data_IF_730770404994
#
_entry.id   IF_730770404994
#
_cell.length_a   1.000
_cell.length_b   1.000
_cell.length_c   1.000
_cell.angle_alpha   90.00
_cell.angle_beta   90.00
_cell.angle_gamma   90.00
#
_symmetry.space_group_name_H-M   'P 1'
#
loop_
_entity.id
_entity.type
_entity.pdbx_description
1 polymer ?
#
# COMPACT_ATOMS: atom_id res chain seq x y z
N UNK A 1 8.02 -33.54 40.08
CA UNK A 1 8.34 -32.51 40.03
C UNK A 1 7.21 -31.31 39.14
N UNK A 2 6.78 -30.47 40.01
CA UNK A 2 5.88 -29.36 39.29
C UNK A 2 7.02 -28.20 38.63
N UNK A 3 6.72 -28.20 37.51
CA UNK A 3 7.84 -27.30 36.39
C UNK A 3 6.46 -26.39 36.56
N UNK A 4 6.05 -25.06 37.69
CA UNK A 4 6.25 -23.76 37.56
C UNK A 4 6.47 -23.31 36.63
N UNK A 5 5.58 -23.38 35.33
CA UNK A 5 5.84 -22.02 34.74
C UNK A 5 5.40 -20.70 35.40
N UNK A 6 6.29 -20.09 36.05
CA UNK A 6 6.35 -18.45 36.85
C UNK A 6 5.51 -17.94 35.31
N UNK A 7 4.16 -17.55 35.49
CA UNK A 7 3.89 -16.73 34.54
C UNK A 7 4.64 -15.36 34.65
N UNK A 8 5.42 -15.14 33.51
CA UNK A 8 6.48 -13.84 32.99
C UNK A 8 5.34 -12.43 33.36
N UNK A 9 5.73 -11.79 34.16
CA UNK A 9 5.08 -10.68 34.56
C UNK A 9 4.59 -9.74 33.25
N UNK A 10 3.67 -9.61 32.64
CA UNK A 10 3.13 -8.66 31.62
C UNK A 10 3.49 -7.64 32.24
N UNK A 11 4.99 -7.03 31.78
CA UNK A 11 5.41 -5.76 31.70
C UNK A 11 5.17 -4.61 30.81
N UNK A 12 4.97 -5.16 29.82
CA UNK A 12 4.87 -4.30 28.21
C UNK A 12 3.51 -4.36 28.17
N UNK A 13 3.29 -2.04 28.70
CA UNK A 13 2.57 -1.73 28.24
C UNK A 13 1.62 -1.33 26.94
N UNK A 14 0.20 -2.61 26.93
CA UNK A 14 -0.50 -2.27 25.71
C UNK A 14 -0.38 -1.35 24.63
N UNK A 15 -0.67 -0.34 25.15
CA UNK A 15 -0.34 1.04 24.33
C UNK A 15 0.89 1.45 23.86
N UNK A 16 1.75 1.34 24.26
CA UNK A 16 3.10 1.51 23.76
C UNK A 16 3.35 0.26 22.54
N UNK A 17 3.11 -0.58 23.16
CA UNK A 17 3.17 -2.10 21.62
C UNK A 17 2.33 -1.00 20.60
N UNK A 18 1.36 -0.64 20.91
CA UNK A 18 0.29 -0.29 19.68
C UNK A 18 0.50 0.88 18.86
N UNK A 19 1.34 1.80 19.65
CA UNK A 19 2.36 2.78 19.34
C UNK A 19 3.22 2.22 18.12
N UNK A 20 4.01 1.80 19.07
CA UNK A 20 5.78 1.04 17.95
C UNK A 20 5.43 0.47 17.14
N UNK A 21 4.10 -0.67 17.41
CA UNK A 21 3.66 -1.32 15.71
C UNK A 21 3.39 -0.68 14.91
N UNK A 22 2.31 0.62 15.12
CA UNK A 22 2.11 1.48 14.27
C UNK A 22 3.25 2.59 13.64
N UNK A 23 4.04 2.62 14.08
CA UNK A 23 5.08 3.04 13.72
C UNK A 23 6.23 2.29 12.63
N UNK A 24 5.83 0.96 12.96
CA UNK A 24 6.86 0.09 12.01
C UNK A 24 6.05 -0.61 11.41
N UNK A 25 4.27 -0.55 10.92
CA UNK A 25 3.91 -0.11 10.00
C UNK A 25 4.14 0.54 8.94
N UNK A 26 3.68 2.03 9.81
CA UNK A 26 4.10 3.38 8.94
C UNK A 26 5.38 3.48 7.95
N UNK A 27 6.64 2.92 8.82
CA UNK A 27 7.74 3.18 8.32
C UNK A 27 8.13 1.84 7.08
N UNK A 28 8.00 0.35 7.37
CA UNK A 28 7.65 -0.16 6.46
C UNK A 28 6.80 0.26 5.09
N UNK A 29 5.77 0.96 5.32
CA UNK A 29 4.72 1.76 3.92
C UNK A 29 5.86 2.83 3.48
N UNK A 30 6.19 3.21 4.06
CA UNK A 30 7.22 4.72 3.47
C UNK A 30 8.22 3.86 2.81
N UNK A 31 8.73 2.99 3.05
CA UNK A 31 9.77 2.09 2.44
C UNK A 31 9.34 1.52 1.33
N UNK A 32 8.19 0.55 1.11
CA UNK A 32 7.17 0.49 0.26
C UNK A 32 7.25 1.67 -1.34
N UNK A 33 6.87 2.79 -0.85
CA UNK A 33 7.07 3.99 -1.26
C UNK A 33 8.13 4.29 -2.69
N UNK A 34 9.18 3.56 -2.38
CA UNK A 34 10.38 3.83 -2.75
C UNK A 34 10.62 2.50 -4.04
N UNK A 35 9.12 1.43 -3.55
CA UNK A 35 9.67 0.47 -4.61
C UNK A 35 9.02 0.54 -5.53
N UNK A 36 9.18 0.17 -6.84
CA UNK A 36 8.76 0.19 -8.42
C UNK A 36 9.23 -0.82 -8.52
N UNK A 37 8.70 -2.43 -8.74
CA UNK A 37 9.02 -3.30 -9.65
C UNK A 37 8.75 -3.36 -10.83
N UNK A 38 9.66 -4.07 -11.83
CA UNK A 38 10.04 -3.53 -13.50
C UNK A 38 8.29 -4.52 -13.76
N UNK A 39 7.69 -5.64 -13.16
CA UNK A 39 6.94 -6.15 -13.33
C UNK A 39 5.16 -5.30 -12.92
N UNK A 40 4.02 -5.24 -12.93
CA UNK A 40 2.90 -4.84 -12.90
C UNK A 40 2.76 -5.84 -11.65
N UNK A 41 2.48 -5.06 -10.65
CA UNK A 41 1.94 -5.61 -9.48
C UNK A 41 0.64 -6.08 -9.69
N UNK A 42 0.60 -8.06 -9.56
CA UNK A 42 -0.81 -8.68 -9.05
C UNK A 42 -1.32 -8.18 -7.88
N UNK A 43 -2.59 -8.71 -7.75
CA UNK A 43 -3.25 -8.45 -6.31
C UNK A 43 -2.99 -9.02 -5.11
N UNK A 44 -1.51 -10.28 -5.28
CA UNK A 44 -1.65 -11.02 -4.31
C UNK A 44 -0.92 -10.00 -3.73
N UNK A 45 -0.42 -10.52 -2.06
CA UNK A 45 0.15 -10.33 -0.62
C UNK A 45 1.32 -10.13 -1.00
N UNK A 46 2.51 -11.03 -1.69
CA UNK A 46 3.62 -10.83 -2.41
C UNK A 46 3.86 -9.76 -3.32
N UNK A 47 3.33 -9.58 -3.94
CA UNK A 47 3.82 -8.86 -5.42
C UNK A 47 3.17 -6.93 -4.50
N UNK A 48 1.91 -6.70 -3.90
CA UNK A 48 2.31 -5.58 -3.25
C UNK A 48 2.70 -5.56 -2.08
N UNK A 49 3.55 -6.32 -1.30
CA UNK A 49 4.44 -6.21 -0.03
C UNK A 49 5.42 -5.94 -0.39
N UNK A 50 5.94 -6.64 -1.92
CA UNK A 50 7.20 -6.22 -2.48
C UNK A 50 8.57 -6.72 -1.71
N UNK A 51 9.66 -6.24 -1.36
CA UNK A 51 10.65 -6.73 -0.39
C UNK A 51 10.44 -6.76 1.11
N UNK A 52 8.88 -5.84 1.59
CA UNK A 52 8.80 -5.80 2.74
C UNK A 52 8.59 -7.64 3.21
N UNK A 53 7.46 -8.28 2.62
CA UNK A 53 6.73 -9.14 2.88
C UNK A 53 7.60 -10.48 3.04
N UNK A 54 9.04 -10.46 2.66
CA UNK A 54 9.99 -11.38 2.56
C UNK A 54 10.51 -10.74 4.25
N UNK A 55 10.58 -9.70 4.16
CA UNK A 55 11.49 -9.10 5.48
C UNK A 55 10.76 -9.82 6.77
N UNK A 56 9.40 -9.46 6.62
CA UNK A 56 8.74 -9.92 7.66
C UNK A 56 8.79 -11.43 7.94
N UNK A 57 8.94 -12.33 7.21
CA UNK A 57 8.94 -13.91 6.40
C UNK A 57 10.28 -14.21 7.18
N UNK A 58 11.53 -12.51 7.11
CA UNK A 58 12.91 -13.62 7.70
C UNK A 58 13.22 -13.35 8.85
N UNK A 59 12.37 -12.65 9.51
CA UNK A 59 12.37 -11.75 10.92
C UNK A 59 11.37 -12.94 12.08
N UNK A 60 10.66 -13.71 11.25
CA UNK A 60 9.45 -14.90 12.64
C UNK A 60 10.66 -15.77 13.19
N UNK A 61 11.25 -14.86 14.19
CA UNK A 61 12.47 -16.22 14.91
C UNK A 61 12.35 -15.59 16.54
N UNK A 62 11.96 -16.74 17.02
CA UNK A 62 12.04 -16.70 18.48
C UNK A 62 13.05 -16.28 19.43
N UNK A 63 14.29 -16.33 18.13
CA UNK A 63 15.84 -16.01 18.83
C UNK A 63 15.95 -14.24 18.50
N UNK A 64 17.17 -14.57 18.71
CA UNK A 64 17.71 -12.97 18.18
C UNK A 64 17.62 -12.76 16.50
N UNK A 65 17.57 -11.56 16.19
CA UNK A 65 17.88 -10.86 15.28
C UNK A 65 18.99 -10.46 14.58
N UNK A 66 19.86 -10.69 13.23
CA UNK A 66 20.78 -9.97 13.09
C UNK A 66 20.30 -8.83 12.11
N UNK A 67 19.79 -7.93 12.40
CA UNK A 67 19.20 -6.77 11.57
C UNK A 67 19.83 -6.50 10.73
N UNK A 68 21.31 -6.46 10.80
CA UNK A 68 21.99 -6.12 9.07
C UNK A 68 22.23 -6.86 8.72
N UNK A 69 21.93 -8.41 8.74
CA UNK A 69 21.82 -9.48 7.58
C UNK A 69 20.32 -9.31 7.40
N UNK A 70 19.44 -8.90 7.89
CA UNK A 70 18.04 -8.84 7.72
C UNK A 70 17.93 -7.80 6.34
N UNK A 71 18.91 -6.31 6.52
CA UNK A 71 19.09 -5.50 6.14
C UNK A 71 19.76 -5.20 4.44
N UNK A 72 20.87 -6.29 4.34
CA UNK A 72 21.62 -6.33 3.63
C UNK A 72 20.59 -7.27 2.66
N UNK A 73 20.37 -8.58 3.37
CA UNK A 73 18.84 -9.60 2.49
C UNK A 73 17.63 -8.75 1.87
N UNK A 74 16.98 -7.60 2.13
CA UNK A 74 16.07 -6.68 1.74
C UNK A 74 16.80 -5.98 0.74
N UNK A 75 17.44 -5.66 0.73
CA UNK A 75 17.84 -4.24 -0.45
C UNK A 75 18.54 -4.95 -1.17
N UNK A 76 19.16 -6.57 -1.40
CA UNK A 76 19.28 -7.13 -2.10
C UNK A 76 18.40 -7.78 -3.41
N UNK A 77 17.06 -8.24 -2.38
CA UNK A 77 15.74 -8.32 -3.04
C UNK A 77 15.08 -6.91 -4.16
N UNK A 78 15.40 -5.81 -3.12
CA UNK A 78 15.43 -4.57 -3.59
C UNK A 78 16.03 -4.49 -4.80
N UNK A 79 17.20 -4.34 -5.27
CA UNK A 79 18.07 -4.31 -6.18
C UNK A 79 17.69 -5.19 -7.22
N UNK A 80 17.74 -6.81 -7.11
CA UNK A 80 17.52 -7.35 -7.93
C UNK A 80 15.67 -7.51 -8.96
N UNK A 81 14.96 -6.81 -8.18
CA UNK A 81 13.11 -6.23 -8.61
C UNK A 81 12.83 -5.00 -9.14
N UNK A 82 13.80 -4.70 -9.12
CA UNK A 82 13.93 -3.29 -9.80
C UNK A 82 15.44 -2.94 -10.83
N UNK A 83 15.84 -3.62 -10.76
CA UNK A 83 17.29 -3.57 -12.27
C UNK A 83 16.45 -3.30 -13.49
N UNK A 84 17.28 -1.78 -14.27
CA UNK A 84 18.48 -1.69 -13.66
C UNK A 84 18.59 -0.67 -12.66
N UNK A 85 17.37 -0.15 -12.22
CA UNK A 85 17.07 0.95 -11.05
C UNK A 85 18.13 1.23 -10.33
N UNK A 86 18.55 0.05 -9.70
CA UNK A 86 18.98 -0.77 -8.43
C UNK A 86 18.11 0.18 -7.03
N UNK A 87 18.86 0.60 -6.54
CA UNK A 87 18.65 1.17 -5.11
C UNK A 87 18.89 2.69 -4.48
N UNK A 88 17.88 3.48 -3.96
CA UNK A 88 18.61 4.90 -3.89
C UNK A 88 18.78 5.01 -2.29
N UNK A 89 19.35 6.09 -2.51
CA UNK A 89 19.53 6.24 -0.96
C UNK A 89 18.29 6.72 0.06
N UNK A 90 17.51 7.11 -0.12
CA UNK A 90 16.12 7.33 0.74
C UNK A 90 15.60 6.13 0.64
N UNK A 91 15.70 4.76 -0.07
CA UNK A 91 15.26 3.87 -0.09
C UNK A 91 16.52 2.99 1.43
N UNK A 92 17.01 3.06 1.10
CA UNK A 92 18.27 2.66 2.62
C UNK A 92 18.11 3.05 3.66
N UNK A 93 17.57 4.27 3.64
CA UNK A 93 17.37 5.82 4.80
C UNK A 93 15.54 4.90 5.44
N UNK A 94 14.68 4.94 4.55
CA UNK A 94 13.66 4.34 4.82
C UNK A 94 13.45 2.71 5.45
N UNK A 95 14.70 2.25 4.96
CA UNK A 95 14.97 0.40 5.51
C UNK A 95 15.42 0.94 6.79
N UNK A 96 16.46 1.38 7.44
CA UNK A 96 16.80 1.86 8.25
C UNK A 96 15.45 1.92 9.90
N UNK A 97 15.21 2.96 9.04
CA UNK A 97 14.06 3.36 10.15
C UNK A 97 13.02 2.06 10.42
N UNK A 98 12.65 1.33 9.65
CA UNK A 98 11.51 0.07 9.33
C UNK A 98 12.69 -0.91 10.19
N UNK A 99 14.01 -1.15 10.42
CA UNK A 99 14.45 -1.71 10.70
C UNK A 99 14.36 -1.70 12.34
N UNK A 100 14.76 0.07 13.00
CA UNK A 100 14.99 0.37 13.97
C UNK A 100 13.23 0.19 14.76
N UNK A 101 12.19 0.67 14.15
CA UNK A 101 10.90 0.51 14.68
C UNK A 101 10.50 -0.85 15.03
N UNK A 102 11.09 -2.07 14.05
CA UNK A 102 10.83 -3.63 14.21
C UNK A 102 11.83 -4.22 15.48
N UNK A 103 13.16 -3.59 15.56
CA UNK A 103 13.75 -3.77 16.68
C UNK A 103 13.35 -3.39 17.85
N UNK A 104 13.06 -2.22 17.95
CA UNK A 104 12.45 -1.36 18.94
C UNK A 104 11.27 -2.28 19.85
N UNK A 105 10.45 -2.68 18.72
CA UNK A 105 9.17 -3.77 18.78
C UNK A 105 9.15 -4.71 19.61
N UNK A 106 10.38 -5.67 19.05
CA UNK A 106 10.78 -6.99 19.30
C UNK A 106 11.62 -6.63 20.78
N UNK A 107 12.08 -5.91 21.37
CA UNK A 107 12.64 -5.38 22.40
C UNK A 107 11.59 -5.19 23.80
N UNK A 108 10.64 -4.72 23.04
CA UNK A 108 9.81 -4.52 24.34
C UNK A 108 8.91 -5.75 24.05
N UNK A 109 8.50 -6.94 23.30
CA UNK A 109 7.80 -7.61 23.28
C UNK A 109 8.53 -9.17 24.25
N UNK A 110 7.48 -9.80 24.75
CA UNK A 110 7.49 -11.19 25.25
C UNK A 110 8.45 -12.06 23.46
N UNK A 111 9.11 -12.75 23.93
CA UNK A 111 9.55 -13.75 23.07
C UNK A 111 8.26 -14.45 21.85
N UNK A 112 7.30 -14.52 23.41
CA UNK A 112 5.65 -15.62 22.76
C UNK A 112 5.39 -14.90 22.11
N UNK A 113 4.76 -13.58 22.14
CA UNK A 113 4.13 -12.20 21.32
C UNK A 113 4.79 -12.27 19.97
N UNK A 114 5.71 -12.11 19.97
CA UNK A 114 6.81 -11.71 18.70
C UNK A 114 6.28 -12.58 17.31
N UNK A 115 5.91 -13.78 17.33
CA UNK A 115 5.00 -14.61 16.43
C UNK A 115 3.51 -13.41 15.61
N UNK A 116 3.25 -13.91 16.81
CA UNK A 116 1.49 -13.08 16.50
C UNK A 116 1.70 -11.50 16.00
N UNK A 117 3.00 -10.84 16.59
CA UNK A 117 2.77 -9.01 16.92
C UNK A 117 3.52 -9.29 14.92
N UNK A 118 4.18 -10.42 14.23
CA UNK A 118 4.68 -10.27 12.78
C UNK A 118 3.32 -10.26 12.24
N UNK A 119 2.67 -11.05 12.05
CA UNK A 119 1.54 -11.58 11.67
C UNK A 119 0.51 -10.81 11.55
N UNK A 120 0.25 -9.82 12.84
CA UNK A 120 -0.43 -8.51 13.09
C UNK A 120 0.30 -7.85 11.90
N UNK A 121 1.70 -7.41 11.93
CA UNK A 121 2.15 -6.36 11.10
C UNK A 121 1.81 -6.61 9.46
N UNK A 122 2.07 -7.75 9.44
CA UNK A 122 1.90 -8.37 7.80
C UNK A 122 0.52 -8.28 7.11
N UNK A 123 -0.54 -8.35 8.37
CA UNK A 123 -1.62 -7.74 7.50
C UNK A 123 -1.96 -6.41 7.83
N UNK A 124 -1.42 -5.74 8.58
CA UNK A 124 -1.52 -4.23 8.44
C UNK A 124 -1.02 -3.63 7.42
N UNK A 125 0.41 -3.86 6.92
CA UNK A 125 1.59 -3.53 6.07
C UNK A 125 0.66 -3.95 4.44
N UNK A 126 0.19 -5.35 4.49
CA UNK A 126 -0.79 -5.38 3.44
C UNK A 126 -1.60 -4.56 3.12
N UNK A 127 -2.99 -4.69 4.08
CA UNK A 127 -3.92 -3.59 3.85
C UNK A 127 -3.79 -2.05 3.05
N UNK A 128 -2.63 -1.15 4.07
CA UNK A 128 -1.94 0.09 4.13
C UNK A 128 -1.71 -0.47 2.55
N UNK A 129 -0.84 -1.21 2.11
CA UNK A 129 -0.34 -1.02 0.71
C UNK A 129 -1.55 -1.17 -0.50
N UNK A 130 -2.34 -2.13 -0.28
CA UNK A 130 -3.46 -2.66 -1.01
C UNK A 130 -4.15 -1.53 -0.51
N UNK A 131 -4.90 -0.99 -0.15
CA UNK A 131 -5.51 0.58 -0.07
C UNK A 131 -4.85 2.02 -0.41
N UNK A 132 -3.84 1.93 -0.54
CA UNK A 132 -2.87 2.90 -1.34
C UNK A 132 -2.92 2.49 -2.93
N UNK A 133 -3.13 1.45 -3.41
CA UNK A 133 -3.17 0.62 -4.81
C UNK A 133 -4.94 0.95 -4.90
N UNK A 134 -5.76 1.15 -4.36
CA UNK A 134 -6.57 1.20 -4.66
C UNK A 134 -6.87 2.94 -4.59
N UNK A 135 -6.51 3.30 -3.91
CA UNK A 135 -6.78 5.01 -3.88
C UNK A 135 -6.14 5.87 -5.14
N UNK A 136 -4.92 4.61 -5.37
CA UNK A 136 -3.86 5.38 -6.59
C UNK A 136 -4.77 4.85 -8.06
N UNK A 137 -5.53 3.75 -8.14
CA UNK A 137 -6.44 3.84 -9.03
C UNK A 137 -7.10 4.15 -9.26
N UNK A 138 -8.63 4.44 -8.00
CA UNK A 138 -9.49 5.82 -8.18
C UNK A 138 -9.11 7.07 -8.87
N UNK A 139 -8.00 7.63 -7.92
CA UNK A 139 -7.26 8.65 -8.16
C UNK A 139 -7.30 8.66 -9.70
N UNK A 140 -6.45 7.73 -10.44
CA UNK A 140 -5.93 7.82 -11.96
C UNK A 140 -7.33 7.65 -13.03
N UNK A 141 -8.08 7.16 -12.21
CA UNK A 141 -9.39 6.71 -13.25
C UNK A 141 -10.28 8.00 -13.01
N UNK A 142 -10.34 8.54 -12.01
CA UNK A 142 -11.10 10.29 -11.67
C UNK A 142 -10.40 10.89 -12.68
N UNK A 143 -9.13 11.31 -12.74
CA UNK A 143 -8.19 12.10 -13.23
C UNK A 143 -8.79 11.72 -15.40
N UNK A 144 -8.69 10.50 -15.14
CA UNK A 144 -9.24 9.83 -16.56
C UNK A 144 -10.78 10.61 -16.77
N UNK A 145 -11.34 10.29 -16.12
CA UNK A 145 -13.12 10.60 -16.29
C UNK A 145 -13.39 12.24 -16.42
N UNK A 146 -12.15 13.14 -15.69
CA UNK A 146 -12.47 14.26 -15.59
C UNK A 146 -11.88 15.26 -17.15
N UNK A 147 -11.13 14.38 -17.22
CA UNK A 147 -10.06 14.44 -18.44
C UNK A 147 -10.92 14.19 -20.35
N UNK A 148 -11.48 12.85 -20.09
CA UNK A 148 -12.64 12.68 -20.84
C UNK A 148 -13.76 13.67 -20.59
N UNK A 149 -14.38 13.80 -19.57
CA UNK A 149 -15.53 15.12 -19.75
C UNK A 149 -15.25 16.41 -20.43
N UNK A 150 -13.89 16.59 -19.81
CA UNK A 150 -13.20 18.02 -20.60
C UNK A 150 -13.45 18.04 -22.49
N UNK A 151 -13.17 17.08 -22.73
CA UNK A 151 -13.01 16.34 -24.05
C UNK A 151 -14.16 16.45 -24.97
N UNK A 152 -15.16 15.78 -24.24
CA UNK A 152 -16.30 15.68 -24.48
C UNK A 152 -18.12 16.59 -24.60
N UNK A 153 -17.44 17.25 -23.70
CA UNK A 153 -18.52 18.16 -23.16
C UNK A 153 -17.63 20.24 -23.34
N UNK A 154 -18.14 20.84 -23.50
CA UNK A 154 -17.40 21.87 -23.79
C UNK A 154 -17.89 22.86 -22.64
N UNK A 155 -18.94 22.65 -21.90
CA UNK A 155 -18.96 22.92 -20.39
C UNK A 155 -19.96 22.55 -19.74
N UNK A 156 -19.94 22.88 -18.00
CA UNK A 156 -20.31 21.61 -17.12
C UNK A 156 -21.73 21.78 -16.96
N UNK A 157 -22.26 22.84 -17.79
CA UNK A 157 -23.42 23.21 -17.80
C UNK A 157 -24.59 21.90 -18.84
N UNK A 158 -23.78 21.83 -19.80
CA UNK A 158 -24.20 20.48 -20.29
C UNK A 158 -24.26 19.08 -19.62
N UNK A 159 -23.87 18.97 -18.96
CA UNK A 159 -23.88 17.59 -17.76
C UNK A 159 -24.83 18.25 -16.71
N UNK A 160 -24.79 19.44 -16.27
CA UNK A 160 -26.00 19.81 -15.09
C UNK A 160 -27.23 20.00 -15.78
N UNK A 161 -27.55 19.58 -16.93
CA UNK A 161 -28.92 19.47 -17.62
C UNK A 161 -29.72 18.05 -17.61
N UNK A 162 -28.41 17.08 -16.97
CA UNK A 162 -28.82 15.54 -17.32
C UNK A 162 -28.99 15.00 -15.84
N UNK A 163 -29.05 16.24 -14.96
CA UNK A 163 -28.72 16.11 -12.99
C UNK A 163 -30.14 16.99 -12.75
N UNK A 164 -31.02 16.10 -11.69
CA UNK A 164 -32.62 16.89 -11.94
C UNK A 164 -32.21 17.66 -10.21
N UNK A 165 -31.21 17.24 -9.16
CA UNK A 165 -30.97 17.74 -8.04
C UNK A 165 -29.26 18.03 -7.59
N UNK A 166 -28.53 17.60 -7.54
CA UNK A 166 -27.02 17.79 -7.15
C UNK A 166 -26.60 18.84 -9.03
N UNK A 167 -25.99 19.79 -8.86
CA UNK A 167 -24.96 20.39 -9.67
C UNK A 167 -23.70 20.80 -9.24
N UNK A 168 -22.86 20.45 -9.97
CA UNK A 168 -21.54 20.31 -10.65
C UNK A 168 -21.12 21.66 -10.54
N UNK A 169 -19.99 22.16 -10.05
CA UNK A 169 -19.24 23.11 -9.91
C UNK A 169 -18.18 23.47 -11.27
N UNK A 170 -17.67 22.47 -10.93
CA UNK A 170 -16.53 21.46 -12.45
C UNK A 170 -16.80 20.79 -12.63
N UNK A 171 -15.86 19.69 -13.42
CA UNK A 171 -15.58 18.66 -13.88
C UNK A 171 -14.65 17.83 -13.14
N UNK A 172 -13.65 18.80 -12.26
CA UNK A 172 -12.74 18.37 -11.31
C UNK A 172 -13.68 18.32 -9.52
N UNK A 173 -14.97 18.02 -9.66
CA UNK A 173 -15.79 17.67 -8.44
C UNK A 173 -16.81 16.42 -8.90
N UNK A 174 -16.45 15.78 -10.36
CA UNK A 174 -17.36 14.51 -10.53
C UNK A 174 -15.97 13.39 -10.42
N UNK A 175 -16.52 12.17 -9.90
CA UNK A 175 -15.78 10.82 -9.69
C UNK A 175 -17.08 9.70 -10.51
N UNK A 176 -16.30 9.13 -11.12
CA UNK A 176 -17.16 8.11 -11.78
C UNK A 176 -17.57 6.80 -11.01
N UNK A 177 -17.00 6.94 -10.00
CA UNK A 177 -17.19 6.17 -8.74
C UNK A 177 -18.77 6.40 -7.41
N UNK A 178 -19.10 8.07 -8.14
CA UNK A 178 -20.09 8.31 -6.96
C UNK A 178 -20.97 9.59 -7.49
N UNK A 179 -21.09 9.55 -8.95
CA UNK A 179 -21.95 10.14 -9.75
C UNK A 179 -23.25 9.80 -9.38
N UNK A 180 -24.47 10.31 -9.88
CA UNK A 180 -25.99 9.89 -9.64
C UNK A 180 -25.99 8.99 -10.80
N UNK A 181 -27.20 8.37 -10.58
CA UNK A 181 -28.11 7.32 -11.13
C UNK A 181 -28.50 8.29 -12.53
N UNK A 182 -28.84 9.08 -12.58
CA UNK A 182 -28.98 10.18 -13.72
C UNK A 182 -28.43 10.21 -14.89
N UNK A 183 -26.78 10.12 -14.10
CA UNK A 183 -25.76 10.25 -15.22
C UNK A 183 -24.84 8.78 -15.70
N UNK A 184 -25.80 7.42 -15.41
CA UNK A 184 -25.55 6.05 -15.74
C UNK A 184 -24.95 6.31 -17.37
N UNK A 185 -25.65 6.52 -17.80
CA UNK A 185 -25.14 6.61 -19.06
C UNK A 185 -24.00 7.53 -19.71
N UNK A 186 -23.84 8.38 -19.22
CA UNK A 186 -22.65 8.98 -19.16
C UNK A 186 -21.44 8.21 -18.72
N UNK A 187 -21.61 7.29 -17.17
CA UNK A 187 -20.46 6.59 -17.00
C UNK A 187 -20.44 5.09 -18.02
N UNK A 188 -21.14 4.79 -18.34
CA UNK A 188 -21.12 3.62 -19.50
C UNK A 188 -20.32 3.90 -20.35
N UNK A 189 -20.65 5.51 -21.16
CA UNK A 189 -19.92 5.89 -22.55
C UNK A 189 -18.62 5.92 -22.10
N UNK A 190 -17.92 6.49 -20.67
CA UNK A 190 -16.83 6.32 -20.45
C UNK A 190 -16.18 5.52 -20.32
N UNK A 191 -16.59 4.18 -19.45
CA UNK A 191 -16.04 3.17 -19.62
C UNK A 191 -16.11 2.32 -20.34
N UNK A 192 -16.83 2.55 -21.83
CA UNK A 192 -16.83 2.07 -22.78
C UNK A 192 -15.05 2.81 -23.62
N UNK A 193 -15.25 4.25 -23.59
CA UNK A 193 -13.97 4.80 -24.10
C UNK A 193 -12.76 4.17 -23.16
N UNK A 194 -12.60 3.84 -22.00
CA UNK A 194 -11.59 3.68 -21.09
C UNK A 194 -10.87 2.46 -21.55
N UNK A 195 -11.92 1.70 -21.63
CA UNK A 195 -11.73 -0.07 -21.99
C UNK A 195 -11.04 0.30 -23.65
N UNK A 196 -11.46 0.76 -24.28
CA UNK A 196 -11.18 0.75 -25.53
C UNK A 196 -9.66 1.69 -25.94
N UNK A 197 -9.48 2.50 -24.71
CA UNK A 197 -8.05 3.43 -24.77
C UNK A 197 -7.11 2.00 -24.18
N UNK A 198 -7.33 1.15 -23.22
CA UNK A 198 -6.46 0.65 -22.68
C UNK A 198 -6.10 -0.57 -23.56
N UNK A 199 -7.09 -1.11 -24.66
CA UNK A 199 -6.76 -2.08 -25.41
C UNK A 199 -6.03 -1.69 -26.69
N UNK A 200 -5.66 -0.30 -26.93
CA UNK A 200 -5.03 0.41 -28.06
C UNK A 200 -3.68 0.34 -27.27
N UNK A 201 -3.60 0.46 -26.10
CA UNK A 201 -2.06 0.51 -25.88
C UNK A 201 -1.39 -0.93 -25.11
N UNK A 202 -2.27 -1.18 -25.30
CA UNK A 202 -1.74 -2.58 -25.56
C UNK A 202 -1.16 -3.79 -26.40
N UNK A 203 -1.75 -3.15 -27.43
CA UNK A 203 -1.44 -4.01 -28.97
C UNK A 203 -0.55 -2.86 -29.64
N UNK A 204 -0.25 -1.80 -29.09
CA UNK A 204 1.22 -1.03 -30.26
C UNK A 204 1.92 -0.96 -28.95
N UNK A 205 2.05 -1.81 -27.79
CA UNK A 205 3.93 -2.44 -27.36
C UNK A 205 3.81 -3.97 -27.98
#
# INVERSE_FOLDING_TARGET
MIIRMEKEEEKTDPEEVKKVRGKAAEALLEYLGTYRPEKPLTDSKHSLMGPVGKLLTRVTTTGEVNWDAVKGYVLNLHKNQQAPRGVSAEAIERLDDAIAELAKLKDILPPTKWLKMIEDLDDEVFFGAFRDKLYGQRKHVTEKFQEWLKNKYTDISEINELIDEQEYTSFEDMDPFSTPDDLEDVIDEFWKHYKAEKKKKKEGK
#
